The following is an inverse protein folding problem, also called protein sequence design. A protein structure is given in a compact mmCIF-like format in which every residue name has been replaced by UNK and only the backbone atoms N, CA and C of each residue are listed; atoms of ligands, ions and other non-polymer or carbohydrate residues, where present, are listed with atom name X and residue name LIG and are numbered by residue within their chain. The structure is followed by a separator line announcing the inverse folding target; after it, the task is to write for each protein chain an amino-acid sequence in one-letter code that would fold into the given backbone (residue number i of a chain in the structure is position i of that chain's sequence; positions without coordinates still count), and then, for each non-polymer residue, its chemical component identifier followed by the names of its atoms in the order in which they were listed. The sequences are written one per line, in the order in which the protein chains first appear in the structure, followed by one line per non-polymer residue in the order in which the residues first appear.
data_IF_808015799718
#
_entry.id   IF_808015799718
#
_cell.length_a   1.000
_cell.length_b   1.000
_cell.length_c   1.000
_cell.angle_alpha   90.00
_cell.angle_beta   90.00
_cell.angle_gamma   90.00
#
_symmetry.space_group_name_H-M   'P 1'
#
loop_
_entity.id
_entity.type
_entity.pdbx_description
1 polymer ?
#
# COMPACT_ATOMS: atom_id res chain seq x y z
N UNK A 1 -11.41 -22.24 -6.65
CA UNK A 1 -11.74 -21.82 -5.45
C UNK A 1 -10.60 -20.80 -5.13
N UNK A 2 -9.33 -21.66 -4.62
CA UNK A 2 -8.73 -20.93 -4.15
C UNK A 2 -7.86 -20.30 -5.03
N UNK A 3 -7.35 -20.13 -6.00
CA UNK A 3 -6.75 -19.12 -7.04
C UNK A 3 -7.90 -17.82 -6.83
N UNK A 4 -9.39 -17.93 -6.69
CA UNK A 4 -9.60 -16.97 -6.59
C UNK A 4 -9.53 -15.97 -5.34
N UNK A 5 -9.34 -16.64 -4.41
CA UNK A 5 -8.97 -16.13 -3.08
C UNK A 5 -7.83 -15.63 -2.85
N UNK A 6 -6.73 -16.32 -3.45
CA UNK A 6 -5.30 -15.89 -3.34
C UNK A 6 -5.35 -14.54 -4.52
N UNK A 7 -5.81 -15.01 -5.63
CA UNK A 7 -5.90 -13.12 -6.12
C UNK A 7 -6.66 -12.20 -5.62
N UNK A 8 -7.97 -11.95 -4.64
CA UNK A 8 -8.68 -11.13 -3.75
C UNK A 8 -7.35 -10.77 -2.69
N UNK A 9 -6.72 -11.78 -2.00
CA UNK A 9 -5.71 -11.14 -1.12
C UNK A 9 -4.45 -10.16 -1.49
N UNK A 10 -4.33 -11.07 -2.46
CA UNK A 10 -3.07 -9.77 -3.36
C UNK A 10 -4.00 -8.30 -3.92
N UNK A 11 -4.75 -8.65 -3.69
CA UNK A 11 -5.37 -6.70 -4.34
C UNK A 11 -5.75 -6.14 -3.36
N UNK A 12 -6.44 -7.16 -2.18
CA UNK A 12 -6.82 -6.41 -0.93
C UNK A 12 -5.24 -6.20 -0.32
N UNK A 13 -4.34 -6.72 -0.63
CA UNK A 13 -2.89 -6.86 0.21
C UNK A 13 -2.25 -5.70 -0.42
N UNK A 14 -2.33 -5.40 -1.88
CA UNK A 14 -1.95 -4.46 -2.62
C UNK A 14 -2.88 -2.74 -1.85
N UNK A 15 -4.04 -3.23 -1.70
CA UNK A 15 -4.79 -1.58 -1.29
C UNK A 15 -4.05 -1.63 0.15
N UNK A 16 -4.19 -2.18 0.98
CA UNK A 16 -3.39 -2.18 2.50
C UNK A 16 -1.84 -1.51 2.21
N UNK A 17 -1.17 -1.97 1.57
CA UNK A 17 0.36 -1.81 1.07
C UNK A 17 -0.02 0.23 0.45
N UNK A 18 -1.00 0.26 -0.18
CA UNK A 18 -1.19 1.80 -0.48
C UNK A 18 -1.24 2.39 0.56
N UNK A 19 -2.30 1.88 2.06
CA UNK A 19 -2.54 2.37 2.98
C UNK A 19 -1.06 2.63 4.26
N UNK A 20 -0.16 1.49 4.34
CA UNK A 20 0.94 1.71 4.60
C UNK A 20 1.89 2.43 4.38
N UNK A 21 2.00 2.97 3.16
CA UNK A 21 2.63 4.39 2.62
C UNK A 21 2.17 5.56 3.19
N UNK A 22 0.81 5.78 3.30
CA UNK A 22 0.23 6.85 4.16
C UNK A 22 0.94 6.71 5.53
N UNK A 23 0.92 5.27 6.24
CA UNK A 23 1.24 5.41 7.81
C UNK A 23 2.74 6.04 8.02
N UNK A 24 3.18 5.22 7.01
CA UNK A 24 4.59 5.59 6.88
C UNK A 24 5.36 6.71 6.86
N UNK A 25 4.90 7.56 6.20
CA UNK A 25 4.73 9.10 5.69
C UNK A 25 4.40 10.09 7.20
N UNK A 26 3.13 9.31 7.46
CA UNK A 26 2.53 10.38 8.34
C UNK A 26 2.62 10.60 10.03
N UNK A 27 2.65 8.91 10.58
CA UNK A 27 2.76 8.85 11.43
C UNK A 27 4.14 9.25 12.40
N UNK A 28 5.07 9.12 11.95
CA UNK A 28 6.04 9.66 12.44
C UNK A 28 6.15 11.44 12.43
N UNK A 29 5.70 12.41 11.44
CA UNK A 29 5.26 13.21 11.67
C UNK A 29 4.32 13.76 12.84
N UNK A 30 3.17 12.67 13.29
CA UNK A 30 2.14 12.94 13.66
C UNK A 30 0.97 13.66 13.24
N UNK A 31 1.04 13.61 11.64
CA UNK A 31 0.06 13.87 10.63
C UNK A 31 -1.56 12.71 10.81
N UNK A 32 -2.12 13.33 10.68
CA UNK A 32 -3.21 12.33 10.72
C UNK A 32 -3.50 11.52 9.95
N UNK A 33 -3.16 10.07 9.80
CA UNK A 33 -3.68 9.25 9.04
C UNK A 33 -4.91 8.99 7.77
N UNK A 34 -5.99 9.48 8.39
CA UNK A 34 -7.13 9.59 7.40
C UNK A 34 -7.64 11.09 6.71
N UNK A 35 -7.02 11.94 7.32
CA UNK A 35 -7.49 13.55 6.47
C UNK A 35 -6.09 14.49 6.97
N UNK A 36 -5.80 15.10 5.78
CA UNK A 36 -6.55 15.12 4.64
C UNK A 36 -6.36 14.20 3.73
N UNK A 37 -6.87 14.15 2.60
CA UNK A 37 -6.70 12.85 1.64
C UNK A 37 -5.48 13.07 0.94
N UNK A 38 -4.96 11.90 0.36
CA UNK A 38 -3.53 11.76 -0.12
C UNK A 38 -3.37 12.55 -1.10
N UNK A 39 -2.25 13.10 -1.19
CA UNK A 39 -1.07 14.22 -2.07
C UNK A 39 -0.22 14.43 -2.34
N UNK A 40 -0.09 15.34 -3.47
CA UNK A 40 1.70 14.90 -3.95
C UNK A 40 2.18 16.25 -3.06
N UNK A 41 3.34 15.31 -2.84
CA UNK A 41 4.86 16.30 -1.80
C UNK A 41 4.97 17.35 -2.21
N UNK A 42 5.04 17.23 -3.81
CA UNK A 42 6.21 18.36 -4.27
C UNK A 42 5.05 20.02 -4.76
N UNK A 43 3.93 19.32 -4.92
CA UNK A 43 2.70 20.62 -5.52
C UNK A 43 1.09 20.90 -4.70
N UNK A 44 1.37 19.94 -3.74
CA UNK A 44 -0.29 19.51 -2.89
C UNK A 44 -1.20 19.16 -3.63
N UNK A 45 -1.58 19.14 -4.81
CA UNK A 45 -2.35 18.72 -5.32
C UNK A 45 -2.71 17.51 -5.11
N UNK A 46 -4.55 17.23 -5.00
CA UNK A 46 -5.27 15.64 -4.21
C UNK A 46 -4.86 14.98 -5.25
N UNK A 47 -4.60 14.03 -4.51
CA UNK A 47 -4.43 12.35 -5.29
C UNK A 47 -5.90 12.02 -6.33
N UNK A 48 -5.87 12.03 -7.27
CA UNK A 48 -7.65 11.82 -7.90
C UNK A 48 -7.56 10.22 -7.90
N UNK A 49 -9.11 9.90 -7.18
CA UNK A 49 -9.20 8.25 -6.56
C UNK A 49 -8.54 7.41 -8.30
N UNK A 50 -8.65 8.05 -9.06
CA UNK A 50 -8.14 6.76 -10.45
C UNK A 50 -6.83 7.00 -10.19
N UNK A 51 -5.65 8.05 -9.69
CA UNK A 51 -4.41 7.80 -9.79
C UNK A 51 -3.77 7.01 -8.26
N UNK A 52 -4.90 6.77 -7.65
CA UNK A 52 -4.47 6.12 -5.99
C UNK A 52 -4.57 4.30 -6.31
N UNK A 53 -5.05 4.21 -7.86
CA UNK A 53 -4.93 2.83 -7.99
C UNK A 53 -3.59 2.10 -7.55
N UNK A 54 -3.04 0.82 -6.75
CA UNK A 54 -2.25 0.20 -6.29
C UNK A 54 -1.00 0.28 -7.46
N UNK A 55 0.01 0.41 -7.71
CA UNK A 55 1.15 -0.22 -8.94
C UNK A 55 0.54 -0.09 -10.13
N UNK A 56 -0.83 0.21 -10.69
CA UNK A 56 -1.46 0.27 -11.82
C UNK A 56 -0.95 1.91 -11.87
N UNK A 57 -1.52 3.06 -11.31
CA UNK A 57 -1.74 4.28 -11.31
C UNK A 57 -0.05 4.54 -11.66
N UNK A 58 1.10 3.97 -11.09
CA UNK A 58 2.21 4.26 -11.09
C UNK A 58 3.10 3.97 -12.07
N UNK A 59 2.56 2.84 -13.00
CA UNK A 59 3.03 2.22 -13.64
C UNK A 59 2.58 3.10 -15.13
N UNK A 60 1.01 3.35 -15.13
CA UNK A 60 0.11 4.57 -16.26
C UNK A 60 1.04 5.87 -16.23
N UNK A 61 1.67 6.42 -14.98
CA UNK A 61 1.96 7.65 -15.16
C UNK A 61 3.63 7.78 -15.22
N UNK A 62 4.24 6.57 -15.49
CA UNK A 62 5.74 6.60 -15.36
C UNK A 62 6.39 6.69 -14.53
N UNK A 63 5.64 6.69 -12.82
CA UNK A 63 6.35 7.40 -11.79
C UNK A 63 6.64 8.14 -11.62
N UNK A 64 5.12 9.19 -12.37
CA UNK A 64 5.50 11.06 -11.70
C UNK A 64 4.05 11.46 -11.70
N UNK A 65 4.22 12.41 -11.05
CA UNK A 65 2.65 13.35 -10.13
C UNK A 65 1.96 13.25 -11.70
N UNK A 66 0.41 13.69 -11.90
CA UNK A 66 0.04 13.40 -13.26
C UNK A 66 0.16 15.21 -13.03
N UNK A 67 -0.18 16.29 -12.07
CA UNK A 67 -0.04 17.60 -12.18
C UNK A 67 0.90 18.26 -12.14
N UNK A 68 1.75 18.04 -11.70
CA UNK A 68 3.13 18.65 -11.71
C UNK A 68 4.30 17.86 -12.45
N UNK A 69 4.31 16.69 -12.74
CA UNK A 69 5.51 15.50 -13.05
C UNK A 69 6.59 15.26 -12.31
N UNK A 70 6.35 15.57 -11.02
CA UNK A 70 7.65 15.04 -10.14
C UNK A 70 7.84 13.89 -9.78
N UNK A 71 9.05 13.41 -10.06
CA UNK A 71 9.06 11.82 -9.72
C UNK A 71 8.49 11.32 -8.42
N UNK A 72 7.33 10.33 -8.77
CA UNK A 72 7.22 9.44 -7.34
C UNK A 72 8.22 7.75 -7.13
N UNK A 73 8.44 8.00 -5.75
CA UNK A 73 9.44 6.96 -5.52
C UNK A 73 8.95 5.59 -5.43
N UNK A 74 9.62 4.48 -6.34
CA UNK A 74 9.74 3.35 -6.04
C UNK A 74 9.50 2.49 -4.99
N UNK A 75 9.65 3.24 -4.10
CA UNK A 75 9.22 2.69 -2.38
C UNK A 75 7.88 2.61 -2.49
N UNK A 76 6.85 3.37 -2.88
CA UNK A 76 5.31 3.13 -3.25
C UNK A 76 4.61 1.66 -3.69
N UNK A 77 4.89 1.56 -5.28
CA UNK A 77 4.70 0.22 -6.09
C UNK A 77 5.32 -0.87 -5.55
N UNK A 78 6.69 -0.62 -4.61
CA UNK A 78 7.63 -1.83 -4.37
C UNK A 78 7.03 -2.30 -2.41
N UNK A 79 6.06 -1.63 -2.13
CA UNK A 79 5.11 -1.66 -0.88
C UNK A 79 4.13 -2.71 -1.02
N UNK A 80 3.53 -1.76 -1.88
CA UNK A 80 2.11 -1.94 -2.49
C UNK A 80 2.37 -4.07 -2.75
N UNK A 81 3.26 -4.25 -3.58
CA UNK A 81 3.13 -5.41 -4.23
C UNK A 81 4.20 -6.20 -3.08
N UNK A 82 4.86 -5.97 -2.13
CA UNK A 82 5.08 -6.66 -0.87
C UNK A 82 3.84 -6.98 -0.51
N UNK A 83 3.35 -6.42 0.34
CA UNK A 83 2.16 -6.59 0.98
C UNK A 83 1.03 -7.04 0.27
N UNK A 84 1.05 -6.97 -1.09
CA UNK A 84 -0.33 -7.83 -2.01
C UNK A 84 0.39 -9.47 -1.68
N UNK A 85 2.25 -9.29 -1.85
CA UNK A 85 2.62 -10.74 -2.22
C UNK A 85 2.25 -11.93 -0.98
N UNK A 86 2.77 -10.72 0.47
CA UNK A 86 2.49 -11.61 1.48
C UNK A 86 1.44 -12.01 1.99
N UNK A 87 0.26 -11.10 2.04
CA UNK A 87 -1.40 -11.44 2.06
C UNK A 87 -1.44 -12.51 1.28
N UNK A 88 -0.91 -12.66 0.13
CA UNK A 88 -1.35 -13.86 -0.58
C UNK A 88 -1.03 -14.97 -0.61
N UNK A 89 0.12 -15.52 0.12
CA UNK A 89 1.01 -16.03 1.01
C UNK A 89 0.86 -16.59 2.40
N UNK A 90 0.05 -15.41 3.08
CA UNK A 90 -0.29 -15.94 4.24
C UNK A 90 -1.81 -16.47 3.81
N UNK A 91 -2.40 -16.09 3.74
CA UNK A 91 -3.68 -16.93 2.70
C UNK A 91 -3.36 -18.30 2.06
N UNK A 92 -2.49 -18.38 1.47
CA UNK A 92 -1.97 -19.85 0.75
C UNK A 92 -1.56 -20.68 1.66
N UNK A 93 -1.10 -20.13 3.30
CA UNK A 93 -0.32 -21.24 4.23
C UNK A 93 -1.46 -21.32 5.45
N UNK A 94 -2.86 -20.71 5.91
CA UNK A 94 -3.66 -21.19 6.73
C UNK A 94 -4.90 -20.90 6.31
N UNK A 95 -5.48 -21.05 4.81
CA UNK A 95 -6.79 -20.59 4.32
C UNK A 95 -7.25 -20.01 5.13
N UNK A 96 -9.05 -19.77 4.91
CA UNK A 96 -10.41 -18.88 5.58
C UNK A 96 -10.01 -19.56 7.37
N UNK A 97 -9.04 -18.78 7.79
CA UNK A 97 -9.28 -19.46 9.50
C UNK A 97 -8.80 -17.97 10.19
N UNK A 98 -9.12 -18.20 11.64
CA UNK A 98 -8.25 -16.97 12.37
C UNK A 98 -6.96 -16.77 12.91
N UNK A 99 -6.01 -17.58 12.27
CA UNK A 99 -4.94 -17.61 12.09
C UNK A 99 -4.85 -16.68 10.68
N UNK A 100 -5.33 -16.88 9.81
CA UNK A 100 -5.27 -16.12 8.74
C UNK A 100 -5.36 -14.19 9.27
N UNK A 101 -6.49 -14.27 9.54
CA UNK A 101 -6.75 -12.72 10.53
C UNK A 101 -5.32 -11.79 11.33
N UNK A 102 -4.96 -13.12 12.46
CA UNK A 102 -3.95 -13.00 13.43
C UNK A 102 -2.53 -12.97 12.08
N UNK A 103 -2.17 -13.52 11.31
CA UNK A 103 -1.20 -13.43 10.25
C UNK A 103 -1.32 -12.06 9.32
N UNK A 104 -2.04 -11.49 8.75
CA UNK A 104 -2.66 -10.27 8.15
C UNK A 104 -2.12 -9.21 8.79
N UNK A 105 -2.66 -8.84 10.09
CA UNK A 105 -2.47 -7.74 11.03
C UNK A 105 -1.21 -7.57 11.43
N UNK A 106 -0.60 -9.01 12.04
CA UNK A 106 0.82 -8.88 12.16
C UNK A 106 1.60 -8.82 11.07
N UNK A 107 1.54 -9.63 9.88
CA UNK A 107 2.55 -8.86 8.69
C UNK A 107 1.92 -7.20 8.18
N UNK A 108 0.75 -6.88 8.23
CA UNK A 108 0.52 -5.60 7.73
C UNK A 108 1.41 -4.74 8.81
N UNK A 109 1.68 -4.59 10.37
CA UNK A 109 2.27 -4.34 11.49
C UNK A 109 3.65 -4.12 10.90
N UNK A 110 4.31 -5.20 10.74
CA UNK A 110 5.39 -5.40 10.42
C UNK A 110 6.06 -4.62 9.53
N UNK A 111 5.12 -4.38 8.73
CA UNK A 111 5.51 -3.52 7.44
C UNK A 111 5.35 -2.51 7.62
N UNK A 112 4.22 -1.98 8.37
CA UNK A 112 4.21 -0.58 8.76
C UNK A 112 5.78 -0.02 9.24
N UNK A 113 5.95 -0.77 10.56
CA UNK A 113 7.14 -0.61 11.22
C UNK A 113 8.50 -0.28 10.34
N UNK A 114 8.23 -1.36 9.68
CA UNK A 114 9.31 -1.24 8.47
C UNK A 114 9.87 -0.38 7.37
N UNK A 115 8.22 -0.04 7.03
CA UNK A 115 8.68 1.37 6.18
C UNK A 115 8.86 2.14 6.85
N UNK A 116 8.96 2.37 8.14
CA UNK A 116 8.82 3.52 9.27
C UNK A 116 10.48 4.10 9.05
N UNK A 117 11.21 2.71 9.80
CA UNK A 117 12.27 2.84 9.82
C UNK A 117 13.23 2.86 8.76
N UNK A 118 12.84 2.64 7.60
CA UNK A 118 13.27 2.44 6.22
C UNK A 118 13.60 4.37 5.94
N UNK A 119 12.43 4.91 5.95
CA UNK A 119 12.20 6.18 5.92
C UNK A 119 13.27 7.92 6.59
#
# INVERSE_FOLDING_TARGET
MDYFYTIAFFIFGAVIGSFVNVCAYRIPKGESIAYPPSHCPSCGEAIRYADNIPVVSYLILGGKCRSCGSRISLKYPIIELLTGALWAITYSRFGLSLELGYGLFFITILIVLSAIDYD
#
